data_IF_814565889349
#
_entry.id   IF_814565889349
#
_cell.length_a   1.000
_cell.length_b   1.000
_cell.length_c   1.000
_cell.angle_alpha   90.00
_cell.angle_beta   90.00
_cell.angle_gamma   90.00
#
_symmetry.space_group_name_H-M   'P 1'
#
loop_
_entity.id
_entity.type
_entity.pdbx_description
1 polymer ?
#
# COMPACT_ATOMS: atom_id res chain seq x y z
N UNK A 1 9.02 -2.13 -20.12
CA UNK A 1 9.70 -1.59 -19.48
C UNK A 1 8.98 -1.59 -18.09
N UNK A 2 9.95 -1.43 -16.62
CA UNK A 2 8.91 -1.33 -15.80
C UNK A 2 8.72 -0.17 -15.04
N UNK A 3 7.54 0.60 -15.25
CA UNK A 3 7.04 1.62 -14.97
C UNK A 3 7.20 1.44 -13.27
N UNK A 4 6.85 0.70 -12.49
CA UNK A 4 6.42 0.93 -10.75
C UNK A 4 6.97 -0.11 -10.47
N UNK A 5 7.72 -0.24 -9.45
CA UNK A 5 8.40 -0.90 -8.34
C UNK A 5 7.27 -0.82 -6.89
N UNK A 6 6.77 -1.77 -6.54
CA UNK A 6 5.54 -1.88 -5.63
C UNK A 6 6.60 -3.05 -4.23
N UNK A 7 6.74 -2.16 -2.85
CA UNK A 7 7.61 -2.60 -1.78
C UNK A 7 6.30 -2.72 -0.78
N UNK A 8 5.79 -4.07 -0.94
CA UNK A 8 4.82 -4.53 0.29
C UNK A 8 4.87 -5.28 1.38
N UNK A 9 4.24 -4.59 2.54
CA UNK A 9 4.92 -4.46 4.63
C UNK A 9 4.03 -6.39 5.00
N UNK A 10 3.03 -6.71 3.68
CA UNK A 10 2.44 -7.99 3.77
C UNK A 10 1.99 -8.81 2.71
N UNK A 11 1.50 -10.13 2.34
CA UNK A 11 1.02 -10.83 1.37
C UNK A 11 0.30 -10.31 1.21
N UNK A 12 -1.26 -10.03 1.62
CA UNK A 12 -2.72 -9.67 1.46
C UNK A 12 -2.43 -8.41 0.90
N UNK A 13 -2.04 -7.15 1.56
CA UNK A 13 -1.56 -5.70 0.86
C UNK A 13 -0.80 -6.26 -0.27
N UNK A 14 -0.02 -6.75 -0.58
CA UNK A 14 1.06 -6.92 -2.03
C UNK A 14 -0.54 -7.13 -3.10
N UNK A 15 -1.11 -8.69 -2.93
CA UNK A 15 -2.27 -8.79 -3.63
C UNK A 15 -3.52 -8.02 -4.27
N UNK A 16 -4.00 -7.27 -2.73
CA UNK A 16 -4.66 -6.22 -3.45
C UNK A 16 -4.19 -4.96 -3.89
N UNK A 17 -2.78 -4.35 -3.89
CA UNK A 17 -1.72 -3.43 -4.52
C UNK A 17 -1.83 -3.68 -6.10
N UNK A 18 -1.98 -5.05 -6.16
CA UNK A 18 -1.57 -5.63 -7.65
C UNK A 18 -2.93 -5.72 -8.26
N UNK A 19 -4.10 -6.11 -7.73
CA UNK A 19 -5.53 -6.62 -8.15
C UNK A 19 -5.56 -4.83 -8.69
N UNK A 20 -5.47 -3.76 -7.39
CA UNK A 20 -5.82 -2.27 -8.25
C UNK A 20 -4.86 -1.69 -9.44
N UNK A 21 -4.09 -2.64 -9.77
CA UNK A 21 -2.99 -2.04 -10.76
C UNK A 21 -3.38 -2.59 -12.07
N UNK A 22 -3.83 -3.98 -11.98
CA UNK A 22 -4.40 -4.76 -13.30
C UNK A 22 -5.64 -4.22 -13.47
N UNK A 23 -6.61 -3.88 -12.52
CA UNK A 23 -8.12 -3.54 -12.84
C UNK A 23 -8.16 -2.11 -13.93
N UNK A 24 -6.89 -1.53 -13.40
CA UNK A 24 -6.41 0.03 -13.68
C UNK A 24 -5.77 -0.50 -15.00
N UNK A 25 -5.55 -1.32 -15.84
CA UNK A 25 -5.07 -1.77 -16.95
C UNK A 25 -3.39 -2.50 -16.94
N UNK A 26 -2.48 -2.46 -16.13
CA UNK A 26 -0.75 -2.35 -15.87
C UNK A 26 -0.66 -4.15 -15.67
N UNK A 27 0.02 -4.91 -16.52
CA UNK A 27 0.49 -5.98 -16.42
C UNK A 27 1.49 -5.50 -14.95
N UNK A 28 1.30 -6.50 -14.15
CA UNK A 28 1.90 -6.87 -12.44
C UNK A 28 1.92 -8.49 -12.78
N UNK A 29 3.31 -8.21 -12.25
CA UNK A 29 3.90 -9.57 -11.06
C UNK A 29 4.10 -9.67 -10.02
N UNK A 30 3.68 -10.43 -8.68
CA UNK A 30 4.06 -10.42 -7.65
C UNK A 30 4.64 -11.18 -7.50
N UNK A 31 6.00 -11.28 -6.51
CA UNK A 31 6.67 -12.27 -5.83
C UNK A 31 6.56 -12.17 -4.41
N UNK A 32 7.02 -13.07 -3.74
CA UNK A 32 6.66 -14.05 -2.39
C UNK A 32 8.68 -13.58 -2.11
N UNK A 33 9.09 -12.59 -1.22
CA UNK A 33 10.11 -11.90 -1.35
C UNK A 33 10.94 -11.44 -2.27
N UNK A 34 12.08 -11.48 -1.92
CA UNK A 34 13.01 -10.50 -3.03
C UNK A 34 13.90 -11.93 -3.72
N UNK A 35 13.15 -11.51 -5.18
CA UNK A 35 14.01 -12.75 -5.84
C UNK A 35 15.41 -12.87 -6.23
N UNK A 36 15.69 -14.35 -5.83
CA UNK A 36 17.22 -14.72 -5.92
C UNK A 36 17.48 -14.99 -7.54
N UNK A 37 18.90 -15.02 -7.48
CA UNK A 37 19.69 -14.79 -8.78
C UNK A 37 18.84 -16.55 -9.99
N UNK A 38 18.30 -17.37 -9.13
CA UNK A 38 17.57 -18.61 -9.70
C UNK A 38 16.23 -18.44 -10.13
N UNK A 39 15.74 -17.00 -9.77
CA UNK A 39 14.29 -16.42 -10.16
C UNK A 39 14.44 -16.18 -11.78
N UNK A 40 15.51 -15.70 -11.99
CA UNK A 40 15.67 -14.77 -13.41
C UNK A 40 14.70 -13.32 -13.33
N UNK A 41 14.96 -12.56 -14.19
CA UNK A 41 14.42 -11.22 -14.47
C UNK A 41 12.60 -11.43 -14.60
N UNK A 42 12.28 -10.41 -13.89
CA UNK A 42 10.49 -10.72 -14.35
C UNK A 42 10.63 -10.61 -15.91
N UNK A 43 8.79 -11.18 -16.23
CA UNK A 43 8.58 -11.44 -17.50
C UNK A 43 9.06 -9.88 -18.28
N UNK A 44 9.34 -9.64 -19.69
CA UNK A 44 9.87 -8.57 -20.33
C UNK A 44 8.51 -7.45 -20.35
N UNK A 45 6.89 -8.26 -20.28
CA UNK A 45 6.13 -7.32 -20.86
C UNK A 45 5.52 -6.77 -18.94
N UNK A 46 5.76 -7.29 -18.53
CA UNK A 46 5.97 -6.96 -17.16
C UNK A 46 5.77 -5.25 -16.83
N UNK A 47 5.32 -4.32 -16.51
CA UNK A 47 4.70 -2.93 -16.60
C UNK A 47 4.97 -2.84 -14.86
N UNK A 48 4.57 -3.52 -13.95
CA UNK A 48 4.65 -3.50 -12.92
C UNK A 48 5.22 -4.71 -11.85
N UNK A 49 6.13 -4.47 -10.83
CA UNK A 49 6.79 -5.77 -9.60
C UNK A 49 6.08 -5.52 -8.58
N UNK A 50 5.48 -6.64 -7.78
CA UNK A 50 5.41 -6.06 -6.30
C UNK A 50 5.98 -7.08 -5.38
N UNK A 51 6.50 -6.74 -5.05
CA UNK A 51 7.74 -7.32 -3.78
C UNK A 51 6.96 -7.40 -2.82
N UNK A 52 5.97 -8.94 -2.13
CA UNK A 52 5.56 -9.42 -0.73
C UNK A 52 6.56 -9.66 0.23
N UNK A 53 6.68 -8.24 1.46
CA UNK A 53 7.79 -8.60 2.46
C UNK A 53 6.54 -9.32 3.33
N UNK A 54 7.31 -9.89 5.02
CA UNK A 54 6.68 -9.57 5.78
C UNK A 54 7.40 -8.73 6.74
N UNK A 55 7.16 -7.62 6.55
CA UNK A 55 7.75 -6.67 7.26
C UNK A 55 7.07 -5.86 8.39
N UNK A 56 5.66 -6.49 8.07
CA UNK A 56 5.09 -5.15 9.01
C UNK A 56 5.55 -5.07 10.46
N UNK A 57 5.64 -5.98 11.46
CA UNK A 57 6.01 -6.44 13.05
C UNK A 57 6.80 -6.89 12.89
N UNK A 58 7.88 -7.04 12.46
CA UNK A 58 9.55 -7.26 12.67
C UNK A 58 9.95 -6.17 13.06
N UNK A 59 11.18 -6.04 14.24
CA UNK A 59 11.96 -4.96 14.53
C UNK A 59 12.41 -3.82 13.38
N UNK A 60 12.28 -2.66 13.38
CA UNK A 60 12.56 -1.83 11.92
C UNK A 60 13.86 -2.40 11.42
N UNK A 61 14.69 -2.66 12.40
CA UNK A 61 16.06 -2.53 11.23
C UNK A 61 16.07 -3.60 10.32
N UNK A 62 15.10 -4.86 10.94
CA UNK A 62 14.80 -5.96 9.98
C UNK A 62 13.94 -5.36 8.52
N UNK A 63 13.01 -4.81 8.93
CA UNK A 63 12.28 -4.19 7.89
C UNK A 63 12.74 -3.32 6.65
N UNK A 64 13.67 -2.69 7.32
CA UNK A 64 14.14 -1.63 6.67
C UNK A 64 15.58 -2.26 5.73
N UNK A 65 16.06 -3.51 6.15
CA UNK A 65 16.78 -4.16 5.74
C UNK A 65 16.47 -5.06 4.21
N UNK A 66 14.68 -5.19 4.57
CA UNK A 66 14.41 -6.45 3.79
C UNK A 66 13.79 -5.65 2.48
N UNK A 67 13.28 -4.16 2.91
CA UNK A 67 13.07 -2.98 2.11
C UNK A 67 13.99 -2.55 0.96
N UNK A 68 15.18 -2.34 1.55
CA UNK A 68 16.29 -1.86 0.52
C UNK A 68 16.92 -2.69 0.12
N UNK A 69 16.89 -4.11 0.22
CA UNK A 69 17.22 -5.49 -0.95
C UNK A 69 16.36 -5.30 -1.89
N UNK A 70 14.58 -5.40 -1.49
CA UNK A 70 13.60 -5.18 -3.08
C UNK A 70 13.55 -3.79 -3.33
N UNK A 71 14.13 -2.80 -2.82
CA UNK A 71 14.74 -1.52 -3.87
C UNK A 71 15.56 -1.89 -4.20
N UNK A 72 16.88 -2.03 -4.46
CA UNK A 72 17.86 -2.51 -4.89
C UNK A 72 17.59 -3.10 -6.41
N UNK A 73 17.13 -4.19 -5.89
CA UNK A 73 16.27 -5.67 -6.95
C UNK A 73 15.34 -4.95 -7.96
N UNK A 74 14.70 -4.35 -7.55
CA UNK A 74 13.47 -3.21 -8.82
C UNK A 74 13.93 -2.43 -8.96
N UNK A 75 15.34 -1.42 -8.69
CA UNK A 75 16.22 -0.63 -9.42
C UNK A 75 16.92 -1.40 -10.59
N UNK A 76 17.34 -2.34 -10.15
CA UNK A 76 18.34 -3.14 -10.94
C UNK A 76 17.55 -4.17 -12.69
N UNK A 77 16.67 -3.84 -12.27
CA UNK A 77 15.37 -4.17 -13.21
C UNK A 77 14.71 -3.21 -13.68
N UNK A 78 15.19 -1.71 -13.55
CA UNK A 78 15.06 -0.27 -14.16
C UNK A 78 13.62 -0.05 -13.84
N UNK A 79 13.04 -0.10 -12.59
CA UNK A 79 11.85 0.55 -11.90
C UNK A 79 11.89 2.29 -11.78
N UNK A 80 11.36 2.59 -12.68
CA UNK A 80 11.22 4.07 -12.71
C UNK A 80 10.84 5.01 -11.24
N UNK A 81 9.95 4.70 -10.62
CA UNK A 81 9.34 5.07 -9.62
C UNK A 81 8.70 3.70 -8.61
N UNK A 82 8.85 4.23 -7.06
CA UNK A 82 8.99 2.82 -6.17
C UNK A 82 7.45 3.54 -4.85
N UNK A 83 6.77 2.52 -4.99
CA UNK A 83 5.73 2.20 -4.16
C UNK A 83 5.59 1.63 -2.97
N UNK A 84 5.93 2.44 -2.04
CA UNK A 84 5.92 1.48 -0.53
C UNK A 84 4.34 1.42 -0.14
N UNK A 85 3.63 0.01 -0.25
CA UNK A 85 2.59 -0.63 0.02
C UNK A 85 2.34 -0.59 1.71
N UNK A 86 1.56 0.22 2.10
CA UNK A 86 1.58 -0.01 3.87
C UNK A 86 -0.74 -0.52 4.01
N UNK A 87 -0.57 -1.06 5.30
CA UNK A 87 -2.24 -1.39 5.35
C UNK A 87 -2.71 -0.12 5.32
N UNK A 88 -3.97 -0.34 4.33
CA UNK A 88 -4.98 0.95 4.99
C UNK A 88 -5.64 1.11 5.99
N UNK A 89 -5.06 1.23 7.31
CA UNK A 89 -5.31 1.42 8.68
C UNK A 89 -4.34 1.28 9.61
N UNK A 90 -3.16 1.96 8.56
CA UNK A 90 -2.18 2.00 8.85
C UNK A 90 -1.08 1.66 10.06
N UNK A 91 -1.11 0.32 10.65
CA UNK A 91 -1.10 -0.69 11.15
C UNK A 91 0.46 -0.48 11.48
N UNK A 92 0.33 0.30 12.33
CA UNK A 92 2.30 -0.06 13.17
C UNK A 92 2.17 0.59 14.85
N UNK A 93 3.54 0.44 14.92
CA UNK A 93 3.65 1.13 16.69
C UNK A 93 4.47 2.15 16.69
N UNK A 94 4.67 3.11 17.92
CA UNK A 94 6.13 3.91 17.99
C UNK A 94 6.72 3.83 17.42
N UNK A 95 7.32 2.25 17.54
CA UNK A 95 8.37 1.69 16.52
C UNK A 95 8.54 1.25 15.20
N UNK A 96 7.44 2.00 14.56
CA UNK A 96 7.26 1.17 13.30
C UNK A 96 6.15 0.13 12.48
N UNK A 97 6.38 -0.36 11.52
CA UNK A 97 7.30 -0.02 10.61
C UNK A 97 7.50 1.40 9.28
N UNK A 98 6.44 1.84 8.97
CA UNK A 98 6.11 2.52 8.38
C UNK A 98 7.12 3.18 8.16
N UNK A 99 7.35 5.10 9.75
CA UNK A 99 7.97 6.02 9.18
C UNK A 99 9.60 5.21 8.71
N UNK A 100 10.19 4.27 9.52
CA UNK A 100 11.35 3.84 9.22
C UNK A 100 12.01 3.18 8.10
N UNK A 101 10.63 2.42 7.14
CA UNK A 101 10.98 2.20 6.15
C UNK A 101 11.00 3.34 4.92
N UNK A 102 9.68 4.30 4.99
CA UNK A 102 9.49 5.25 4.10
C UNK A 102 10.58 6.39 3.78
N UNK A 103 11.50 6.53 5.21
CA UNK A 103 12.63 7.05 5.55
C UNK A 103 13.89 6.54 5.11
N UNK A 104 14.18 5.32 5.35
CA UNK A 104 15.02 4.73 4.47
C UNK A 104 14.74 4.60 3.05
N UNK A 105 13.62 4.20 2.56
CA UNK A 105 13.47 4.59 0.99
C UNK A 105 13.42 5.53 0.40
N UNK A 106 13.49 7.08 0.96
CA UNK A 106 13.54 8.05 0.37
C UNK A 106 15.02 8.36 0.64
N UNK A 107 15.85 8.59 1.46
CA UNK A 107 17.02 8.41 1.75
C UNK A 107 18.12 7.97 0.84
N UNK A 108 17.50 6.64 0.09
CA UNK A 108 18.26 5.55 -1.11
C UNK A 108 17.62 6.08 -2.51
N UNK A 109 16.72 7.07 -2.77
CA UNK A 109 16.23 7.17 -3.69
C UNK A 109 16.23 8.63 -3.58
N UNK A 110 16.82 9.25 -2.78
CA UNK A 110 16.89 11.13 -2.68
C UNK A 110 15.65 11.50 -2.58
N UNK A 111 14.54 11.21 -1.96
CA UNK A 111 13.27 11.51 -2.28
C UNK A 111 13.26 13.01 -0.92
N UNK A 112 12.87 14.08 -1.28
CA UNK A 112 13.03 15.33 -0.81
C UNK A 112 11.70 15.62 0.39
N UNK A 113 10.84 14.76 -0.69
CA UNK A 113 9.37 14.99 0.60
C UNK A 113 8.30 13.71 0.01
N UNK A 114 8.10 12.25 0.99
CA UNK A 114 7.30 11.56 0.43
C UNK A 114 6.07 11.78 0.67
N UNK A 115 5.05 11.64 -0.09
CA UNK A 115 3.61 11.60 -0.04
C UNK A 115 2.98 10.05 0.88
N UNK A 116 2.48 10.29 1.74
CA UNK A 116 1.87 9.12 2.66
C UNK A 116 0.19 9.22 2.98
N UNK A 117 -0.35 8.37 2.02
CA UNK A 117 -1.64 8.30 1.97
C UNK A 117 -2.40 6.40 2.07
N UNK A 118 -2.53 6.61 3.61
CA UNK A 118 -3.58 4.93 3.57
C UNK A 118 -5.19 4.81 3.23
N UNK A 119 -5.28 5.67 2.40
CA UNK A 119 -6.79 6.09 2.21
C UNK A 119 -7.51 5.05 1.06
N UNK A 120 -8.41 4.11 1.07
CA UNK A 120 -9.15 3.79 0.23
C UNK A 120 -10.52 3.47 0.52
N UNK A 121 -11.04 4.46 -0.39
CA UNK A 121 -12.67 5.11 0.04
C UNK A 121 -13.26 3.62 0.10
N UNK A 122 -13.26 2.58 -1.11
CA UNK A 122 -14.17 1.59 -1.64
C UNK A 122 -13.87 0.45 -0.17
N UNK A 123 -12.96 0.66 0.37
CA UNK A 123 -12.82 -0.02 1.29
C UNK A 123 -13.14 0.93 2.72
N UNK A 124 -13.91 1.63 2.74
CA UNK A 124 -14.43 2.50 3.70
C UNK A 124 -13.13 3.25 4.59
N UNK A 125 -12.19 3.77 3.88
CA UNK A 125 -10.61 3.91 4.61
C UNK A 125 -10.67 5.30 4.10
N UNK A 126 -10.77 6.34 4.86
CA UNK A 126 -11.02 7.80 4.43
C UNK A 126 -10.30 8.95 5.38
N UNK A 127 -9.59 9.99 4.90
CA UNK A 127 -8.30 10.71 5.59
C UNK A 127 -8.81 11.76 5.12
N UNK A 128 -9.14 12.54 6.30
CA UNK A 128 -9.92 14.00 6.44
C UNK A 128 -8.97 15.18 7.69
N UNK A 129 -8.48 16.21 7.52
CA UNK A 129 -7.53 16.90 8.24
C UNK A 129 -6.59 16.32 9.18
N UNK A 130 -6.00 15.43 8.24
CA UNK A 130 -4.92 14.07 9.05
C UNK A 130 -5.71 13.12 9.64
N UNK A 131 -6.61 12.95 10.08
CA UNK A 131 -7.23 11.51 10.33
C UNK A 131 -7.78 10.76 9.48
N UNK A 132 -7.30 9.65 10.23
CA UNK A 132 -7.87 8.21 9.44
C UNK A 132 -9.17 8.15 9.80
N UNK A 133 -10.54 7.62 8.98
CA UNK A 133 -11.68 6.85 9.39
C UNK A 133 -11.74 5.68 8.78
N UNK A 134 -12.59 4.49 9.39
CA UNK A 134 -12.95 3.22 9.30
C UNK A 134 -14.49 3.21 9.68
N UNK A 135 -14.90 3.34 7.66
CA UNK A 135 -16.42 3.73 7.94
C UNK A 135 -16.44 5.17 8.70
N UNK A 136 -17.27 5.11 9.38
CA UNK A 136 -18.11 5.89 9.89
C UNK A 136 -17.05 6.66 11.51
N UNK A 137 -16.66 5.64 11.61
CA UNK A 137 -15.69 5.69 12.90
C UNK A 137 -14.11 6.20 12.71
N UNK A 138 -13.76 7.25 13.90
CA UNK A 138 -11.91 7.17 13.57
C UNK A 138 -11.62 6.38 14.29
N UNK A 139 -10.18 6.12 13.25
CA UNK A 139 -9.69 5.02 13.46
C UNK A 139 -9.35 4.26 14.81
N UNK A 140 -9.26 5.41 15.68
CA UNK A 140 -9.42 5.12 17.34
C UNK A 140 -10.41 4.17 18.18
N UNK A 141 -11.86 5.12 17.39
CA UNK A 141 -12.95 4.27 18.50
C UNK A 141 -12.99 3.08 16.90
N UNK A 142 -12.17 2.76 15.91
CA UNK A 142 -12.97 1.27 15.15
C UNK A 142 -12.11 0.25 16.18
N UNK A 143 -12.70 -1.17 15.57
CA UNK A 143 -11.98 -2.63 16.31
C UNK A 143 -10.45 -2.47 16.29
N UNK A 144 -9.65 -1.06 15.46
CA UNK A 144 -7.97 -1.37 15.20
C UNK A 144 -7.80 -0.83 16.46
N UNK A 145 -8.56 -0.12 17.45
CA UNK A 145 -8.25 0.17 19.00
C UNK A 145 -7.79 -0.82 19.47
N UNK A 146 -7.84 -2.36 19.15
CA UNK A 146 -7.71 -3.52 20.47
C UNK A 146 -7.34 -4.41 19.32
N UNK A 147 -6.37 -4.24 18.16
CA UNK A 147 -5.76 -4.79 16.94
C UNK A 147 -4.47 -5.22 18.27
N UNK A 148 -5.00 -6.86 17.92
CA UNK A 148 -3.58 -7.54 18.97
C UNK A 148 -1.74 -7.42 18.49
N UNK A 149 -1.41 -7.00 17.92
CA UNK A 149 -0.35 -6.56 17.32
C UNK A 149 -0.11 -5.36 17.03
N UNK A 150 -0.93 -4.17 16.65
CA UNK A 150 -0.39 -3.02 16.03
C UNK A 150 -2.26 -2.07 17.16
N UNK A 151 -2.08 -2.16 17.99
CA UNK A 151 -3.79 -1.24 18.61
C UNK A 151 -3.21 0.08 18.31
N UNK A 152 -4.53 0.20 17.60
CA UNK A 152 -4.60 2.12 16.88
C UNK A 152 -5.32 2.83 17.61
N UNK A 153 -4.48 3.66 18.79
CA UNK A 153 -5.52 4.43 19.75
C UNK A 153 -5.19 5.78 19.34
N UNK A 154 -4.75 6.10 18.30
CA UNK A 154 -5.21 7.41 17.56
C UNK A 154 -5.16 8.09 15.90
N UNK A 155 -5.92 8.30 15.97
CA UNK A 155 -6.39 8.63 14.44
C UNK A 155 -5.80 9.45 13.57
N UNK A 156 -5.00 10.79 14.52
CA UNK A 156 -4.56 11.64 13.65
C UNK A 156 -2.92 11.27 13.01
N UNK A 157 -2.89 11.08 11.65
CA UNK A 157 -1.73 10.09 11.28
C UNK A 157 -0.72 10.74 11.08
N UNK A 158 -0.39 12.46 11.31
CA UNK A 158 0.47 12.89 11.46
C UNK A 158 1.52 12.86 12.98
N UNK A 159 0.54 12.86 13.48
CA UNK A 159 0.98 12.42 14.90
C UNK A 159 1.52 11.04 14.58
N UNK A 160 0.88 9.63 14.62
CA UNK A 160 1.18 8.39 14.36
C UNK A 160 2.28 8.01 13.92
N UNK A 161 2.42 8.95 12.58
CA UNK A 161 3.58 8.96 11.90
C UNK A 161 5.19 9.48 12.49
N UNK A 162 5.10 10.95 12.94
CA UNK A 162 5.67 11.44 13.63
C UNK A 162 6.36 10.97 14.88
N UNK A 163 5.58 9.80 15.28
CA UNK A 163 6.40 9.06 16.89
C UNK A 163 7.13 8.03 16.19
N UNK A 164 7.15 7.53 15.07
CA UNK A 164 7.84 6.71 14.51
C UNK A 164 8.78 6.81 13.09
N UNK A 165 8.73 8.22 12.93
CA UNK A 165 9.33 9.37 12.27
C UNK A 165 10.62 9.76 12.64
N UNK A 166 12.19 10.24 12.20
CA UNK A 166 13.15 11.30 12.81
C UNK A 166 12.79 12.35 11.82
N UNK A 167 12.56 12.66 10.90
CA UNK A 167 12.31 13.72 10.31
C UNK A 167 10.63 14.16 10.44
N UNK A 168 10.95 15.49 10.05
CA UNK A 168 9.10 16.39 10.67
C UNK A 168 8.10 15.83 9.43
N UNK A 169 7.29 15.45 9.83
CA UNK A 169 6.03 14.50 9.18
C UNK A 169 4.96 15.75 9.07
N UNK A 170 4.34 16.21 7.87
CA UNK A 170 3.56 17.77 7.49
C UNK A 170 2.02 16.71 6.81
N UNK A 171 1.39 17.77 6.12
CA UNK A 171 0.05 17.07 6.08
C UNK A 171 -0.39 18.26 4.60
N UNK A 172 -0.81 17.35 3.88
CA UNK A 172 -1.71 17.71 2.63
C UNK A 172 -3.05 17.95 2.64
N UNK A 173 -3.31 18.98 2.74
CA UNK A 173 -5.02 18.98 3.35
C UNK A 173 -6.26 18.50 2.37
N UNK A 174 -7.02 18.29 2.13
CA UNK A 174 -8.10 18.25 1.35
C UNK A 174 -8.29 19.32 0.78
N UNK A 175 -8.25 20.58 0.70
CA UNK A 175 -8.02 21.80 0.21
C UNK A 175 -7.36 22.06 -1.08
N UNK A 176 -5.89 21.30 -0.88
CA UNK A 176 -5.36 21.10 -1.93
C UNK A 176 -5.46 20.28 -3.28
N UNK A 177 -5.83 19.13 -2.76
CA UNK A 177 -6.48 17.80 -3.69
C UNK A 177 -7.57 18.79 -4.17
N UNK A 178 -8.61 19.21 -3.62
CA UNK A 178 -9.92 19.84 -4.59
C UNK A 178 -9.30 21.08 -5.53
N UNK A 179 -8.06 21.38 -5.26
CA UNK A 179 -7.20 22.69 -6.10
C UNK A 179 -6.95 21.56 -7.70
N UNK A 180 -6.76 20.09 -7.30
CA UNK A 180 -6.06 19.79 -8.15
C UNK A 180 -4.31 19.12 -8.05
N UNK A 181 -4.01 18.49 -9.42
CA UNK A 181 -2.66 18.08 -9.01
C UNK A 181 -0.91 18.98 -9.25
N UNK A 182 -1.24 19.69 -9.58
CA UNK A 182 -0.72 21.33 -9.82
C UNK A 182 -0.61 21.83 -8.24
N UNK A 183 -1.54 21.79 -7.36
CA UNK A 183 -2.02 22.67 -6.11
C UNK A 183 -1.51 21.42 -5.06
N UNK A 184 -1.45 20.10 -5.42
CA UNK A 184 -0.71 19.12 -4.14
C UNK A 184 1.08 19.21 -4.52
N UNK A 185 1.20 19.20 -5.61
CA UNK A 185 2.77 19.77 -5.96
C UNK A 185 3.26 20.46 -5.34
N UNK A 186 2.34 22.09 -5.77
CA UNK A 186 3.15 23.06 -4.54
C UNK A 186 3.36 22.60 -3.38
N UNK A 187 2.09 22.00 -2.52
CA UNK A 187 2.13 21.78 -1.01
C UNK A 187 3.35 20.78 -1.37
N UNK A 188 3.46 19.78 -1.57
CA UNK A 188 4.76 19.03 -1.38
C UNK A 188 5.98 19.74 -1.08
N UNK A 189 6.41 20.03 -2.57
CA UNK A 189 7.43 21.12 -2.96
C UNK A 189 7.58 22.46 -1.44
N UNK A 190 6.90 22.88 -0.71
CA UNK A 190 6.60 23.97 0.25
C UNK A 190 6.82 23.23 1.57
N UNK A 191 6.79 22.10 1.64
CA UNK A 191 7.18 20.66 2.78
C UNK A 191 8.35 20.78 2.49
N UNK A 192 8.60 20.60 1.31
CA UNK A 192 10.31 19.90 0.98
C UNK A 192 11.22 21.02 1.65
N UNK A 193 10.46 22.23 1.31
CA UNK A 193 11.38 23.52 1.76
C UNK A 193 11.52 23.93 2.86
N UNK A 194 10.38 23.41 4.00
CA UNK A 194 10.58 23.80 5.08
C UNK A 194 11.36 22.48 5.91
N UNK A 195 11.69 22.09 5.49
CA UNK A 195 12.52 20.55 6.02
C UNK A 195 11.63 19.08 6.32
N UNK A 196 10.26 19.33 6.00
CA UNK A 196 9.46 18.38 5.79
C UNK A 196 10.08 16.77 5.52
N UNK A 197 10.06 15.47 5.98
CA UNK A 197 10.48 14.39 5.43
C UNK A 197 9.16 13.29 4.37
N UNK A 198 8.14 13.51 5.48
CA UNK A 198 6.66 12.81 4.92
C UNK A 198 5.71 13.73 5.09
N UNK A 199 4.57 13.40 4.07
CA UNK A 199 3.81 14.29 4.24
C UNK A 199 2.60 13.44 4.02
N UNK A 200 1.41 13.44 5.14
CA UNK A 200 0.27 12.36 4.84
C UNK A 200 -0.45 13.71 4.26
N UNK A 201 -1.31 12.35 3.16
CA UNK A 201 -2.26 13.42 2.49
C UNK A 201 -3.64 13.36 2.61
N UNK A 202 -4.61 13.55 2.78
CA UNK A 202 -5.51 13.51 3.13
C UNK A 202 -6.45 12.97 1.92
N UNK A 203 -7.68 11.69 1.67
CA UNK A 203 -7.99 12.03 0.83
C UNK A 203 -9.67 11.04 0.93
N UNK A 204 -10.85 11.75 0.90
CA UNK A 204 -12.46 11.28 1.71
C UNK A 204 -13.09 10.40 -0.21
N UNK A 205 -12.41 11.01 -1.01
CA UNK A 205 -13.15 10.04 -2.45
C UNK A 205 -12.14 9.31 -3.51
N UNK A 206 -12.95 8.58 -4.40
CA UNK A 206 -11.85 8.06 -5.23
C UNK A 206 -11.10 8.90 -6.25
N UNK A 207 -11.62 10.51 -5.90
CA UNK A 207 -11.54 11.57 -7.08
C UNK A 207 -10.20 12.45 -6.48
N UNK A 208 -10.26 12.18 -5.62
CA UNK A 208 -8.71 12.26 -4.73
C UNK A 208 -7.59 11.94 -5.10
N UNK A 209 -7.72 10.14 -4.86
CA UNK A 209 -6.88 9.19 -5.09
C UNK A 209 -6.48 9.33 -6.44
N UNK A 210 -7.16 10.02 -7.33
CA UNK A 210 -6.70 10.18 -8.85
C UNK A 210 -6.11 11.63 -9.17
N UNK A 211 -6.17 12.48 -8.39
CA UNK A 211 -5.42 13.69 -8.76
C UNK A 211 -4.13 13.50 -7.77
N UNK A 212 -4.40 12.43 -6.66
CA UNK A 212 -2.88 12.35 -5.64
C UNK A 212 -1.92 11.67 -6.58
N UNK A 213 -2.24 10.34 -7.91
CA UNK A 213 -1.83 9.99 -8.32
C UNK A 213 -1.16 10.64 -9.68
N UNK A 214 -1.87 11.66 -10.31
CA UNK A 214 -1.35 12.64 -11.05
C UNK A 214 -0.23 13.42 -10.51
N UNK A 215 -0.99 13.54 -9.34
CA UNK A 215 0.69 14.73 -8.73
C UNK A 215 1.80 13.90 -8.45
N UNK A 216 1.58 12.49 -8.38
CA UNK A 216 3.25 11.69 -7.81
C UNK A 216 3.56 11.67 -8.85
N UNK A 217 3.18 11.84 -10.06
CA UNK A 217 3.74 11.39 -11.56
C UNK A 217 5.28 12.51 -11.34
N UNK A 218 6.62 11.47 -11.17
CA UNK A 218 8.16 11.73 -11.48
C UNK A 218 8.86 11.87 -10.20
N UNK A 219 7.80 11.62 -8.74
CA UNK A 219 7.60 11.45 -7.63
C UNK A 219 8.85 10.08 -7.47
N UNK A 220 10.41 10.00 -6.78
CA UNK A 220 10.88 8.79 -6.75
C UNK A 220 10.38 7.81 -6.18
N UNK A 221 9.18 7.68 -4.94
CA UNK A 221 8.84 6.88 -3.81
C UNK A 221 7.11 8.05 -3.53
N UNK A 222 6.63 7.07 -3.06
CA UNK A 222 4.81 7.10 -3.13
C UNK A 222 4.79 5.98 -1.46
N UNK A 223 4.32 6.48 -0.30
CA UNK A 223 3.75 5.61 0.71
C UNK A 223 2.33 5.66 0.36
N UNK A 224 1.61 4.67 0.49
CA UNK A 224 0.29 4.60 0.64
C UNK A 224 -0.49 3.13 0.58
N UNK A 225 -1.84 2.84 0.95
CA UNK A 225 -2.75 1.72 0.72
C UNK A 225 -3.21 1.59 -0.60
N UNK A 226 -3.82 0.76 -1.40
CA UNK A 226 -4.11 0.01 -2.40
C UNK A 226 -4.92 1.40 -2.99
N UNK A 227 -5.67 2.06 -2.63
CA UNK A 227 -6.39 2.76 -3.06
C UNK A 227 -5.87 3.75 -4.29
N UNK A 228 -4.27 4.70 -3.96
CA UNK A 228 -3.98 5.40 -4.62
C UNK A 228 -3.37 4.96 -5.86
N UNK A 229 -3.43 3.54 -5.86
CA UNK A 229 -2.64 2.77 -7.17
C UNK A 229 -3.43 3.04 -7.99
N UNK A 230 -4.92 3.48 -8.36
CA UNK A 230 -6.16 3.28 -9.07
C UNK A 230 -5.37 4.56 -9.77
N UNK A 231 -4.52 5.54 -9.68
CA UNK A 231 -4.61 6.82 -9.93
C UNK A 231 -2.95 7.00 -10.96
N UNK A 232 -2.16 5.78 -10.75
CA UNK A 232 -0.89 5.85 -11.45
C UNK A 232 -1.03 4.58 -13.07
N UNK A 233 -1.87 4.19 -13.11
CA UNK A 233 -2.05 3.40 -14.73
C UNK A 233 -1.95 4.90 -15.44
N UNK A 234 -3.19 5.64 -15.57
CA UNK A 234 -3.62 6.26 -16.37
C UNK A 234 -2.71 7.43 -17.00
N UNK A 235 -2.00 7.80 -15.98
CA UNK A 235 -0.67 8.73 -16.13
C UNK A 235 0.44 8.18 -16.66
N UNK A 236 0.67 6.92 -17.27
CA UNK A 236 1.32 6.05 -18.48
C UNK A 236 0.47 5.86 -19.79
N UNK A 237 -1.00 6.12 -19.96
CA UNK A 237 -1.96 5.82 -21.09
C UNK A 237 -2.31 4.42 -21.22
N UNK A 238 -2.75 3.94 -19.92
CA UNK A 238 -2.82 2.49 -19.71
C UNK A 238 -4.68 3.03 -19.16
N UNK A 239 -5.29 1.90 -19.49
CA UNK A 239 -7.17 2.15 -19.44
C UNK A 239 -7.67 0.61 -18.79
N UNK A 240 -8.29 0.66 -17.91
CA UNK A 240 -8.89 -0.59 -17.66
C UNK A 240 -9.42 -1.85 -18.80
N UNK A 241 -8.78 -2.75 -18.88
CA UNK A 241 -9.76 -3.64 -20.12
C UNK A 241 -10.05 -5.05 -18.86
N UNK A 242 -11.30 -5.39 -19.22
CA UNK A 242 -12.18 -6.39 -19.17
C UNK A 242 -10.74 -8.22 -19.30
N UNK A 243 -10.11 -7.98 -19.84
CA UNK A 243 -9.04 -9.10 -20.55
C UNK A 243 -7.82 -9.03 -19.31
N UNK A 244 -7.54 -7.99 -18.99
CA UNK A 244 -6.75 -7.54 -17.68
C UNK A 244 -6.46 -8.84 -16.25
N UNK A 245 -8.28 -9.18 -15.51
CA UNK A 245 -8.62 -9.85 -14.54
C UNK A 245 -8.68 -11.24 -15.17
N UNK A 246 -8.36 -12.06 -16.56
CA UNK A 246 -8.75 -12.75 -17.48
C UNK A 246 -7.28 -13.82 -17.15
N UNK A 247 -7.74 -14.83 -16.39
CA UNK A 247 -6.99 -16.04 -15.82
C UNK A 247 -6.80 -17.28 -16.41
N UNK A 248 -5.83 -17.85 -16.65
CA UNK A 248 -6.08 -19.14 -17.71
C UNK A 248 -6.77 -19.99 -16.67
N UNK A 249 -8.06 -21.44 -17.28
CA UNK A 249 -8.18 -22.41 -15.91
C UNK A 249 -7.95 -23.20 -15.91
N UNK A 250 -7.54 -23.44 -14.54
CA UNK A 250 -6.21 -24.08 -13.95
C UNK A 250 -7.20 -25.46 -13.77
N UNK A 251 -6.56 -26.90 -14.75
CA UNK A 251 -7.61 -27.54 -13.98
C UNK A 251 -6.66 -28.72 -13.50
N UNK A 252 -7.70 -29.84 -12.25
CA UNK A 252 -7.16 -30.21 -11.08
C UNK A 252 -7.89 -30.66 -10.04
N UNK A 253 -7.19 -31.01 -8.98
CA UNK A 253 -8.31 -30.71 -7.74
C UNK A 253 -7.93 -29.84 -6.87
N UNK A 254 -8.75 -29.14 -5.80
CA UNK A 254 -9.12 -27.80 -5.49
C UNK A 254 -9.32 -28.10 -3.94
N UNK A 255 -8.82 -27.61 -3.02
CA UNK A 255 -8.82 -27.41 -1.59
C UNK A 255 -8.96 -25.83 -1.55
N UNK A 256 -9.79 -25.60 -0.21
CA UNK A 256 -9.75 -24.42 0.83
C UNK A 256 -9.44 -24.48 1.98
N UNK A 257 -8.25 -24.02 2.47
CA UNK A 257 -7.33 -23.82 3.40
C UNK A 257 -8.08 -22.10 4.12
N UNK A 258 -8.30 -22.59 5.33
CA UNK A 258 -8.96 -21.06 6.04
C UNK A 258 -8.49 -21.10 7.46
N UNK A 259 -8.13 -20.17 7.84
CA UNK A 259 -6.90 -19.73 9.05
C UNK A 259 -7.75 -18.63 9.67
N UNK A 260 -8.58 -17.94 9.08
CA UNK A 260 -8.91 -16.47 9.73
C UNK A 260 -9.99 -17.18 10.83
N UNK A 261 -10.55 -16.33 11.60
CA UNK A 261 -11.46 -16.42 13.01
C UNK A 261 -12.72 -15.01 12.79
N UNK A 262 -12.36 -14.14 11.60
CA UNK A 262 -13.26 -13.03 11.26
C UNK A 262 -14.75 -13.46 11.10
N UNK A 263 -15.93 -12.73 11.40
CA UNK A 263 -16.99 -13.19 11.49
C UNK A 263 -17.59 -13.10 10.03
N UNK A 264 -16.87 -12.48 9.17
CA UNK A 264 -16.54 -12.84 7.48
C UNK A 264 -16.62 -14.21 7.31
N UNK A 265 -15.03 -14.12 7.57
CA UNK A 265 -14.72 -16.19 7.19
C UNK A 265 -15.21 -17.20 7.96
N UNK A 266 -15.74 -17.04 9.28
CA UNK A 266 -17.42 -18.02 10.11
C UNK A 266 -18.40 -17.94 8.53
N UNK A 267 -19.01 -16.81 8.41
CA UNK A 267 -19.64 -16.73 7.20
C UNK A 267 -19.94 -18.02 6.13
N UNK A 268 -18.44 -17.83 5.78
CA UNK A 268 -18.02 -18.25 4.44
C UNK A 268 -18.09 -19.40 4.38
N UNK A 269 -17.41 -20.24 5.64
CA UNK A 269 -17.06 -21.11 6.14
C UNK A 269 -18.43 -21.77 6.33
N UNK A 270 -19.21 -21.70 7.17
CA UNK A 270 -20.87 -22.07 7.20
C UNK A 270 -21.60 -22.22 5.91
N UNK A 271 -21.47 -21.53 5.14
CA UNK A 271 -22.14 -21.59 3.87
C UNK A 271 -21.44 -22.66 2.81
N UNK A 272 -19.95 -22.26 2.66
CA UNK A 272 -19.14 -23.68 2.09
C UNK A 272 -19.83 -25.09 2.65
N UNK A 273 -20.44 -25.10 3.83
CA UNK A 273 -20.26 -26.91 4.50
C UNK A 273 -22.00 -27.19 4.31
N UNK A 274 -23.15 -26.06 4.31
CA UNK A 274 -24.86 -25.82 4.07
C UNK A 274 -24.63 -25.85 2.57
N UNK A 275 -23.78 -25.71 1.37
CA UNK A 275 -23.84 -26.41 0.00
C UNK A 275 -23.40 -27.22 -0.34
N UNK A 276 -23.03 -28.15 0.84
CA UNK A 276 -22.03 -29.64 -0.02
C UNK A 276 -20.74 -29.32 0.07
N UNK A 277 -20.20 -28.57 -0.06
CA UNK A 277 -18.68 -28.36 0.72
C UNK A 277 -18.31 -29.59 1.86
N UNK A 278 -17.32 -29.95 1.80
CA UNK A 278 -16.42 -31.01 2.81
C UNK A 278 -15.08 -30.13 3.46
N UNK A 279 -15.39 -30.22 4.90
CA UNK A 279 -14.19 -29.60 5.63
C UNK A 279 -13.94 -30.75 6.76
N UNK A 280 -12.84 -30.23 7.11
CA UNK A 280 -12.45 -30.71 8.01
C UNK A 280 -11.77 -29.84 9.26
N UNK A 281 -11.97 -29.54 10.50
CA UNK A 281 -11.62 -28.58 10.99
C UNK A 281 -10.24 -29.02 12.39
N UNK A 282 -9.46 -28.18 12.10
CA UNK A 282 -8.13 -28.27 13.15
C UNK A 282 -8.35 -27.84 14.36
N UNK A 283 -8.17 -28.76 15.47
CA UNK A 283 -8.14 -28.01 16.89
C UNK A 283 -6.84 -27.62 17.08
N UNK A 284 -6.21 -26.41 17.30
CA UNK A 284 -4.89 -25.99 17.70
C UNK A 284 -4.19 -26.57 18.51
#
# INVERSE_FOLDING_TARGET
MLLLGCIADDFTGATDLANNLVRAGMRVVQTIGVPGAEDGPPPADAQAVVIALKSRTVPAAQAVASALQALAWLRAHGAAQIYFKVCSTFDSTDHGNIGPVAEALADALQAPVVPVCPAFPEAGRTVFKGHLFVGDLLLSDSPMRHHPLTPMADAHLVRVLQRQSRGAVGGVTHDALRQGPAAVRQRLDALAAAGTRLAVVDAIDNADLLTLGQAAVGLPLLVAGSGVAIGLPPTHGLAPSAQAAALPATPGPRAIVSGSCSAATNAQVAHCLAHGGAGFQIDP
#
